data_IF_681076683112
#
_entry.id   IF_681076683112
#
_cell.length_a   1.000
_cell.length_b   1.000
_cell.length_c   1.000
_cell.angle_alpha   90.00
_cell.angle_beta   90.00
_cell.angle_gamma   90.00
#
_symmetry.space_group_name_H-M   'P 1'
#
loop_
_entity.id
_entity.type
_entity.pdbx_description
1 polymer ?
#
# COMPACT_ATOMS: atom_id res chain seq x y z
N UNK A 1 -35.01 -59.20 35.83
CA UNK A 1 -34.62 -58.93 33.96
C UNK A 1 -36.04 -57.52 34.18
N UNK A 2 -35.14 -56.97 33.23
CA UNK A 2 -35.64 -54.74 33.57
C UNK A 2 -36.64 -55.12 32.82
N UNK A 3 -37.28 -54.09 32.76
CA UNK A 3 -38.01 -52.72 31.86
C UNK A 3 -38.65 -51.67 32.82
N UNK A 4 -38.09 -50.92 33.26
CA UNK A 4 -38.55 -49.53 33.42
C UNK A 4 -39.03 -48.93 32.01
N UNK A 5 -40.49 -48.05 32.44
CA UNK A 5 -41.13 -47.53 31.15
C UNK A 5 -41.65 -45.79 32.06
N UNK A 6 -40.25 -45.08 31.91
CA UNK A 6 -41.46 -44.07 32.69
C UNK A 6 -42.23 -42.76 31.48
N UNK A 7 -43.19 -42.19 31.59
CA UNK A 7 -44.29 -41.67 31.09
C UNK A 7 -44.09 -39.99 30.82
N UNK A 8 -43.26 -39.55 29.70
CA UNK A 8 -43.89 -38.17 29.38
C UNK A 8 -44.49 -36.99 30.27
N UNK A 9 -43.46 -36.07 30.12
CA UNK A 9 -44.51 -34.67 30.94
C UNK A 9 -43.45 -33.60 30.40
N UNK A 10 -43.93 -32.90 29.06
CA UNK A 10 -43.08 -31.49 28.99
C UNK A 10 -41.89 -31.17 29.14
N UNK A 11 -41.17 -31.41 28.22
CA UNK A 11 -40.12 -30.04 28.26
C UNK A 11 -40.50 -29.32 27.25
N UNK A 12 -40.39 -27.59 27.64
CA UNK A 12 -40.76 -26.41 26.61
C UNK A 12 -39.54 -26.57 25.72
N UNK A 13 -39.53 -26.60 24.16
CA UNK A 13 -38.02 -26.20 23.94
C UNK A 13 -38.11 -24.64 23.17
N UNK A 14 -37.28 -23.84 24.25
CA UNK A 14 -37.34 -22.55 23.75
C UNK A 14 -35.68 -22.30 23.32
N UNK A 15 -35.74 -22.29 22.13
CA UNK A 15 -34.74 -22.34 20.97
C UNK A 15 -34.07 -21.21 20.80
N UNK A 16 -33.61 -20.18 21.93
CA UNK A 16 -32.68 -19.55 21.82
C UNK A 16 -31.33 -19.31 21.01
N UNK A 17 -32.07 -18.94 19.46
CA UNK A 17 -30.98 -18.88 18.34
C UNK A 17 -30.22 -17.55 18.91
N UNK A 18 -28.81 -18.24 18.73
CA UNK A 18 -27.42 -17.88 18.84
C UNK A 18 -26.75 -16.92 17.56
N UNK A 19 -27.87 -15.42 17.98
CA UNK A 19 -27.27 -14.70 16.97
C UNK A 19 -25.73 -14.25 17.34
N UNK A 20 -25.16 -14.40 16.51
CA UNK A 20 -23.83 -14.55 16.31
C UNK A 20 -23.38 -13.12 16.22
N UNK A 21 -23.29 -11.82 17.34
CA UNK A 21 -22.89 -10.37 17.31
C UNK A 21 -22.11 -10.82 16.12
N UNK A 22 -21.90 -9.99 15.29
CA UNK A 22 -20.40 -10.15 13.85
C UNK A 22 -19.61 -9.05 15.10
N UNK A 23 -18.56 -9.17 15.21
CA UNK A 23 -17.39 -8.42 16.04
C UNK A 23 -17.42 -7.41 15.50
N UNK A 24 -17.24 -6.08 16.09
CA UNK A 24 -17.40 -5.08 15.30
C UNK A 24 -15.53 -5.06 14.19
N UNK A 25 -15.86 -5.13 13.16
CA UNK A 25 -14.26 -5.20 12.06
C UNK A 25 -13.82 -3.48 12.90
N UNK A 26 -12.54 -3.83 13.51
CA UNK A 26 -11.49 -2.90 13.69
C UNK A 26 -10.97 -2.03 12.72
N UNK A 27 -10.73 -0.62 12.10
CA UNK A 27 -10.43 -0.11 11.02
C UNK A 27 -8.79 -0.85 11.21
N UNK A 28 -8.55 -1.92 9.41
CA UNK A 28 -7.05 -2.46 9.81
C UNK A 28 -6.25 -0.80 9.94
N UNK A 29 -5.42 -0.97 10.51
CA UNK A 29 -4.03 -0.05 11.22
C UNK A 29 -3.33 0.12 9.80
N UNK A 30 -3.77 1.43 9.43
CA UNK A 30 -2.98 1.83 8.15
C UNK A 30 -1.12 1.59 8.18
N UNK A 31 -1.05 0.81 7.57
CA UNK A 31 0.41 0.05 7.92
C UNK A 31 1.27 -0.33 6.59
N UNK A 32 2.70 -0.50 6.46
CA UNK A 32 3.11 -0.87 5.05
C UNK A 32 2.77 -2.51 4.80
N UNK A 33 2.74 -3.28 6.23
CA UNK A 33 2.39 -4.63 6.23
C UNK A 33 1.02 -5.09 5.55
N UNK A 34 -0.04 -4.25 5.39
CA UNK A 34 -1.31 -4.14 4.63
C UNK A 34 -0.81 -4.12 3.64
N UNK A 35 0.14 -3.38 2.63
CA UNK A 35 0.54 -3.34 1.05
C UNK A 35 0.26 -4.69 0.28
N UNK A 36 -0.74 -4.80 -0.73
CA UNK A 36 -1.30 -3.77 -1.13
C UNK A 36 -2.34 -3.77 -0.96
N UNK A 37 -3.81 -4.36 0.22
CA UNK A 37 -4.61 -4.42 0.55
C UNK A 37 -5.43 -3.22 0.49
N UNK A 38 -4.52 -2.31 1.14
CA UNK A 38 -5.04 -0.69 1.46
C UNK A 38 -5.27 -0.14 0.25
N UNK A 39 -5.17 -0.45 -1.10
CA UNK A 39 -5.46 -0.05 -2.05
C UNK A 39 -6.52 -0.87 -2.98
N UNK A 40 -7.20 -1.84 -2.44
CA UNK A 40 -7.86 -2.89 -2.67
C UNK A 40 -9.53 -2.28 -2.58
N UNK A 41 -9.97 -2.60 -3.71
CA UNK A 41 -12.05 -2.75 -3.32
C UNK A 41 -12.07 -3.81 -4.29
N UNK A 42 -12.22 -4.65 -3.02
CA UNK A 42 -12.38 -6.31 -3.49
C UNK A 42 -11.42 -6.96 -4.18
N UNK A 43 -11.19 -6.76 -5.49
CA UNK A 43 -9.71 -7.30 -6.61
C UNK A 43 -9.51 -6.43 -6.98
N UNK A 44 -10.00 -5.25 -6.91
CA UNK A 44 -9.68 -4.10 -8.16
C UNK A 44 -8.35 -2.98 -7.23
N UNK A 45 -7.49 -2.67 -7.92
CA UNK A 45 -7.04 -1.52 -7.65
C UNK A 45 -7.93 -0.43 -7.52
N UNK A 46 -7.99 0.60 -6.21
CA UNK A 46 -8.71 1.61 -6.15
C UNK A 46 -7.68 2.78 -5.86
N UNK A 47 -7.43 3.64 -6.59
CA UNK A 47 -6.56 4.72 -6.71
C UNK A 47 -5.72 5.24 -7.59
N UNK A 48 -4.73 5.58 -8.01
CA UNK A 48 -4.13 6.43 -8.95
C UNK A 48 -2.24 5.97 -8.53
N UNK A 49 -1.75 5.68 -9.46
CA UNK A 49 -0.65 5.49 -9.53
C UNK A 49 -0.14 7.19 -9.98
N UNK A 50 0.35 8.23 -9.23
CA UNK A 50 1.01 9.69 -9.67
C UNK A 50 2.22 9.79 -10.12
N UNK A 51 2.47 9.50 -11.23
CA UNK A 51 4.04 9.96 -11.75
C UNK A 51 4.68 11.61 -11.47
N UNK A 52 5.46 12.09 -11.25
CA UNK A 52 6.59 13.66 -11.24
C UNK A 52 5.93 13.65 -12.53
N UNK A 53 5.87 15.07 -12.48
CA UNK A 53 5.76 15.54 -13.94
C UNK A 53 6.92 15.79 -15.04
N UNK A 54 8.16 16.04 -14.17
CA UNK A 54 9.20 15.82 -14.24
C UNK A 54 10.14 14.85 -14.08
N UNK A 55 9.54 13.61 -13.35
CA UNK A 55 9.77 12.23 -13.41
C UNK A 55 10.97 12.01 -14.35
N UNK A 56 12.27 10.83 -14.14
CA UNK A 56 13.06 10.55 -15.11
C UNK A 56 12.26 9.10 -15.36
N UNK A 57 12.86 8.74 -16.62
CA UNK A 57 12.18 7.09 -17.13
C UNK A 57 11.85 6.61 -16.15
N UNK A 58 12.96 6.30 -15.44
CA UNK A 58 13.31 5.20 -14.23
C UNK A 58 11.79 5.26 -13.04
N UNK A 59 11.51 6.68 -13.15
CA UNK A 59 10.20 6.27 -12.14
C UNK A 59 9.43 6.41 -12.59
N UNK A 60 9.14 6.56 -14.38
CA UNK A 60 7.94 6.29 -14.64
C UNK A 60 8.15 4.24 -14.79
N UNK A 61 9.47 3.73 -14.71
CA UNK A 61 9.33 2.02 -14.55
C UNK A 61 9.45 1.99 -13.28
N UNK A 62 9.35 2.66 -11.89
CA UNK A 62 9.26 2.23 -10.80
C UNK A 62 7.49 1.97 -10.85
N UNK A 63 6.81 3.26 -11.59
CA UNK A 63 5.88 2.33 -11.45
C UNK A 63 5.13 1.05 -12.46
N UNK A 64 5.55 1.33 -13.33
CA UNK A 64 5.15 0.04 -13.78
C UNK A 64 5.92 -1.36 -13.49
N UNK A 65 6.91 -1.25 -12.64
CA UNK A 65 7.13 -2.69 -11.81
C UNK A 65 6.12 -2.97 -10.90
N UNK A 66 5.58 -1.45 -10.04
CA UNK A 66 4.45 -1.88 -9.09
C UNK A 66 3.16 -2.02 -9.76
N UNK A 67 3.01 -1.84 -11.18
CA UNK A 67 1.77 -2.17 -11.90
C UNK A 67 1.85 -3.89 -11.95
N UNK A 68 3.07 -4.34 -12.23
CA UNK A 68 3.91 -5.21 -12.34
C UNK A 68 3.30 -6.62 -11.80
N UNK A 69 3.93 -6.18 -10.52
CA UNK A 69 3.99 -6.94 -9.38
C UNK A 69 2.29 -7.20 -8.62
N UNK A 70 1.21 -6.04 -8.81
CA UNK A 70 0.02 -6.05 -8.46
C UNK A 70 -0.91 -7.10 -9.71
N UNK A 71 -0.80 -6.94 -11.10
CA UNK A 71 -1.05 -7.67 -11.82
C UNK A 71 -0.69 -9.10 -11.76
N UNK A 72 0.51 -9.59 -11.14
CA UNK A 72 0.72 -10.83 -11.19
C UNK A 72 0.04 -11.17 -10.28
N UNK A 73 -0.42 -10.67 -9.00
CA UNK A 73 -0.98 -10.69 -7.70
C UNK A 73 -2.13 -11.14 -7.85
N UNK A 74 -3.09 -11.05 -9.32
CA UNK A 74 -4.39 -11.52 -9.35
C UNK A 74 -5.06 -10.07 -9.85
N UNK A 75 -4.71 -8.84 -9.11
CA UNK A 75 -5.43 -7.74 -9.57
C UNK A 75 -5.90 -6.65 -10.78
N UNK A 76 -6.88 -6.14 -10.84
CA UNK A 76 -7.62 -5.90 -11.96
C UNK A 76 -7.30 -4.79 -11.78
N UNK A 77 -7.26 -3.76 -12.66
CA UNK A 77 -7.29 -2.28 -12.99
C UNK A 77 -8.10 -2.05 -14.02
N UNK A 78 -8.50 -0.56 -13.62
CA UNK A 78 -9.14 0.27 -14.38
C UNK A 78 -8.27 0.92 -15.51
N UNK A 79 -9.13 1.01 -16.68
CA UNK A 79 -8.53 1.47 -18.11
C UNK A 79 -7.89 2.78 -17.61
N UNK A 80 -7.71 3.92 -16.71
CA UNK A 80 -6.54 4.58 -16.35
C UNK A 80 -6.70 4.84 -14.80
N UNK A 81 -5.69 4.13 -14.54
CA UNK A 81 -4.93 4.04 -13.29
C UNK A 81 -3.49 4.93 -13.36
N UNK A 82 -2.75 5.49 -14.57
CA UNK A 82 -1.82 6.32 -14.20
C UNK A 82 -1.82 7.88 -14.31
N UNK A 83 -1.47 8.50 -13.47
CA UNK A 83 -1.52 10.22 -13.97
C UNK A 83 -0.49 10.79 -13.39
N UNK A 84 -0.35 12.35 -14.03
CA UNK A 84 0.69 12.87 -13.82
C UNK A 84 -0.06 13.74 -12.82
N UNK A 85 0.96 14.01 -12.06
CA UNK A 85 0.79 15.24 -10.48
C UNK A 85 0.12 16.26 -11.18
N UNK A 86 -0.31 16.78 -11.69
CA UNK A 86 -0.92 17.91 -12.27
C UNK A 86 -2.60 17.28 -12.32
N UNK A 87 -2.89 16.34 -12.56
CA UNK A 87 -3.90 15.53 -13.01
C UNK A 87 -4.67 15.98 -11.89
N UNK A 88 -4.62 15.44 -10.75
CA UNK A 88 -4.83 15.35 -9.62
C UNK A 88 -5.48 16.69 -8.96
N UNK A 89 -6.32 17.01 -9.22
CA UNK A 89 -7.24 18.06 -8.96
C UNK A 89 -7.57 18.07 -7.48
N UNK A 90 -8.10 16.82 -6.94
CA UNK A 90 -8.93 16.93 -5.73
C UNK A 90 -7.73 15.66 -4.67
N UNK A 91 -7.15 16.34 -3.91
CA UNK A 91 -6.18 15.31 -3.27
C UNK A 91 -6.68 13.99 -2.38
N UNK A 92 -7.29 14.51 -1.40
CA UNK A 92 -8.18 13.64 -0.82
C UNK A 92 -9.43 12.85 -1.42
N UNK A 93 -9.73 12.60 -2.39
CA UNK A 93 -10.86 11.88 -2.96
C UNK A 93 -10.37 10.70 -3.50
N UNK A 94 -9.02 10.03 -3.36
CA UNK A 94 -8.66 9.24 -3.92
C UNK A 94 -7.00 8.51 -2.77
N UNK A 95 -7.27 6.95 -3.18
CA UNK A 95 -5.50 6.52 -2.99
C UNK A 95 -4.85 7.04 -3.53
N UNK A 96 -3.54 7.24 -3.51
CA UNK A 96 -2.36 7.88 -4.27
C UNK A 96 -1.22 7.13 -3.98
N UNK A 97 -0.56 6.13 -5.15
CA UNK A 97 0.84 5.59 -5.11
C UNK A 97 1.74 6.60 -5.59
N UNK A 98 2.38 7.32 -5.07
CA UNK A 98 2.98 8.54 -5.73
C UNK A 98 4.40 8.40 -6.24
N UNK A 99 4.78 8.15 -7.05
CA UNK A 99 6.37 7.83 -7.72
C UNK A 99 6.88 8.86 -7.89
N UNK A 100 8.38 9.24 -7.38
CA UNK A 100 9.40 9.92 -7.87
C UNK A 100 9.38 11.09 -6.43
N UNK A 101 10.43 11.47 -6.24
CA UNK A 101 10.83 12.27 -5.24
C UNK A 101 10.36 13.79 -5.34
N UNK A 102 10.38 14.52 -4.01
CA UNK A 102 9.48 15.82 -4.08
C UNK A 102 9.75 16.83 -5.40
N UNK A 103 11.28 16.35 -5.76
CA UNK A 103 11.86 17.38 -6.68
C UNK A 103 11.26 17.19 -7.96
N UNK A 104 10.20 16.15 -8.21
CA UNK A 104 10.11 15.88 -8.96
C UNK A 104 8.57 15.32 -9.45
N UNK A 105 7.62 15.41 -8.12
CA UNK A 105 6.70 15.38 -8.05
C UNK A 105 5.93 16.51 -6.76
N UNK A 106 5.26 17.21 -7.11
CA UNK A 106 4.89 18.16 -5.96
C UNK A 106 3.57 17.30 -5.09
N UNK A 107 2.99 17.02 -5.27
CA UNK A 107 2.69 15.40 -4.24
C UNK A 107 3.07 14.81 -3.31
N UNK A 108 4.43 14.22 -3.85
CA UNK A 108 5.27 14.03 -2.68
C UNK A 108 5.49 14.92 -2.02
N UNK A 109 6.41 15.99 -2.71
CA UNK A 109 6.30 17.16 -1.46
C UNK A 109 5.40 17.76 -0.45
N UNK A 110 4.03 17.97 -1.05
CA UNK A 110 3.22 17.87 0.08
C UNK A 110 3.00 17.14 0.89
N UNK A 111 2.96 15.54 0.59
CA UNK A 111 3.00 14.65 1.78
C UNK A 111 3.97 14.97 2.67
N UNK A 112 5.53 14.58 2.06
CA UNK A 112 6.40 14.89 2.67
C UNK A 112 7.15 16.34 3.36
N UNK A 113 6.33 17.09 3.49
CA UNK A 113 6.36 19.14 3.97
C UNK A 113 8.20 19.25 3.35
N UNK A 114 7.96 18.85 2.25
CA UNK A 114 9.35 19.20 1.40
C UNK A 114 9.65 20.14 0.50
N UNK A 115 9.65 21.04 0.88
CA UNK A 115 8.87 22.73 0.50
C UNK A 115 10.31 23.80 -0.55
N UNK A 116 11.84 22.78 0.53
CA UNK A 116 12.82 23.57 0.18
C UNK A 116 14.04 22.63 -0.39
N UNK A 117 15.11 22.15 0.01
CA UNK A 117 15.82 21.26 -0.45
C UNK A 117 15.38 19.70 -0.81
N UNK A 118 14.56 19.40 -1.76
CA UNK A 118 13.85 18.46 -1.54
C UNK A 118 14.76 17.15 -1.68
N UNK A 119 15.76 17.04 -1.92
CA UNK A 119 17.37 16.07 -1.61
C UNK A 119 17.25 16.20 0.07
N UNK A 120 16.75 17.01 0.61
CA UNK A 120 16.67 16.55 2.55
C UNK A 120 16.70 14.95 2.81
N UNK A 121 17.41 14.59 3.31
CA UNK A 121 17.07 12.90 3.77
C UNK A 121 17.09 11.95 2.96
N UNK A 122 17.53 12.39 1.68
CA UNK A 122 17.79 10.96 0.80
C UNK A 122 19.28 11.13 0.67
N UNK A 123 19.52 9.82 0.80
CA UNK A 123 21.18 9.67 0.33
C UNK A 123 21.59 8.49 -0.93
N UNK A 124 22.51 8.60 -1.48
CA UNK A 124 22.74 8.43 -2.91
C UNK A 124 22.27 6.66 -2.54
N UNK A 125 22.52 5.84 -3.64
CA UNK A 125 21.63 4.67 -3.46
C UNK A 125 20.50 4.06 -2.47
N UNK A 126 19.88 4.90 -2.08
CA UNK A 126 18.66 4.88 -0.58
C UNK A 126 17.53 5.20 -1.96
N UNK A 127 16.37 5.15 -0.99
CA UNK A 127 14.52 5.16 -1.03
C UNK A 127 13.97 4.58 0.22
N UNK A 128 12.96 5.63 -0.07
CA UNK A 128 12.30 5.50 0.77
C UNK A 128 10.61 5.11 0.46
N UNK A 129 9.77 4.16 1.35
CA UNK A 129 8.93 3.69 0.77
C UNK A 129 7.94 4.77 2.48
N UNK A 130 6.97 5.50 1.74
CA UNK A 130 6.35 5.89 3.46
C UNK A 130 4.69 5.90 2.89
N UNK A 131 4.12 5.47 4.08
CA UNK A 131 2.71 5.53 3.89
C UNK A 131 2.15 6.90 4.93
N UNK A 132 1.20 7.09 4.65
CA UNK A 132 0.43 9.18 4.70
C UNK A 132 -0.94 8.70 4.68
N UNK A 133 -1.93 9.17 5.58
CA UNK A 133 -3.28 9.58 5.68
C UNK A 133 -3.41 10.21 4.93
N UNK A 134 -4.62 10.19 3.95
CA UNK A 134 -5.02 10.93 3.36
C UNK A 134 -6.09 11.29 3.40
N UNK A 135 -7.08 11.73 4.30
CA UNK A 135 -7.98 11.63 5.16
C UNK A 135 -8.62 9.78 4.94
N UNK A 136 -9.46 9.72 4.39
CA UNK A 136 -10.13 8.35 4.80
C UNK A 136 -9.19 7.39 4.03
N UNK A 137 -8.96 7.99 2.85
CA UNK A 137 -7.81 7.36 2.02
C UNK A 137 -5.91 7.13 1.94
N UNK A 138 -5.37 6.95 1.37
CA UNK A 138 -4.10 6.48 1.85
C UNK A 138 -3.49 7.31 0.66
N UNK A 139 -1.91 7.72 1.29
CA UNK A 139 -1.12 7.81 -0.03
C UNK A 139 0.22 7.18 0.21
N UNK A 140 0.86 6.41 -0.35
CA UNK A 140 1.98 5.92 -0.58
C UNK A 140 2.90 6.35 -1.29
N UNK A 141 4.24 7.06 -0.98
CA UNK A 141 5.15 7.93 -1.13
C UNK A 141 6.34 6.71 -1.78
N UNK A 142 7.08 6.85 -3.09
CA UNK A 142 7.93 5.81 -3.37
C UNK A 142 8.73 6.86 -3.88
N UNK A 143 10.27 7.10 -3.35
CA UNK A 143 10.90 7.74 -3.57
C UNK A 143 12.75 7.49 -3.25
N UNK A 144 13.23 7.67 -4.42
CA UNK A 144 14.78 7.62 -4.46
C UNK A 144 15.50 8.91 -4.49
N UNK A 145 16.63 9.00 -4.06
CA UNK A 145 18.02 10.03 -4.21
C UNK A 145 17.72 10.24 -5.49
N UNK A 146 18.08 9.06 -6.36
CA UNK A 146 17.76 9.42 -7.84
C UNK A 146 16.77 8.13 -8.21
N UNK A 147 16.28 8.41 -9.56
CA UNK A 147 15.02 7.82 -10.36
C UNK A 147 15.50 6.08 -10.18
N UNK A 148 16.92 5.88 -10.43
CA UNK A 148 17.04 4.23 -10.37
C UNK A 148 16.97 3.99 -8.63
N UNK A 149 16.83 4.48 -7.68
CA UNK A 149 16.84 4.35 -6.45
C UNK A 149 14.97 4.06 -5.99
N UNK A 150 14.36 5.20 -6.93
CA UNK A 150 13.29 5.26 -7.02
C UNK A 150 12.40 4.04 -7.09
N UNK A 151 13.21 3.39 -8.49
CA UNK A 151 12.78 1.89 -9.41
C UNK A 151 13.30 0.52 -8.43
N UNK A 152 14.42 0.77 -7.86
CA UNK A 152 14.96 -0.32 -6.31
C UNK A 152 13.41 -0.41 -5.37
N UNK A 153 12.75 0.60 -5.15
CA UNK A 153 11.86 0.92 -4.33
C UNK A 153 10.71 0.29 -4.81
N UNK A 154 10.62 0.41 -6.09
CA UNK A 154 9.50 0.07 -7.03
C UNK A 154 9.20 -1.95 -7.35
N UNK A 155 10.40 -2.03 -6.78
CA UNK A 155 11.03 -3.76 -6.99
C UNK A 155 10.42 -4.28 -6.16
N UNK A 156 11.13 -3.30 -4.88
CA UNK A 156 10.64 -3.86 -3.47
C UNK A 156 8.67 -4.25 -4.12
N UNK A 157 8.56 -3.11 -3.57
CA UNK A 157 6.75 -3.44 -3.99
C UNK A 157 6.11 -4.32 -5.11
N UNK A 158 6.78 -4.43 -6.01
CA UNK A 158 6.52 -5.71 -6.98
C UNK A 158 6.73 -6.75 -6.83
N UNK A 159 7.67 -7.12 -5.67
CA UNK A 159 7.89 -8.29 -4.50
C UNK A 159 7.55 -8.29 -3.01
N UNK A 160 6.19 -8.22 -3.54
CA UNK A 160 5.83 -7.24 -1.76
C UNK A 160 5.32 -8.81 -1.31
N UNK A 161 5.27 -9.72 -1.72
CA UNK A 161 5.02 -11.01 -1.63
C UNK A 161 6.18 -11.57 -0.68
N UNK A 162 7.26 -11.09 -0.82
CA UNK A 162 8.79 -11.45 -0.54
C UNK A 162 9.04 -10.74 0.29
N UNK A 163 9.04 -9.61 0.34
CA UNK A 163 9.43 -8.35 1.15
C UNK A 163 8.25 -8.22 2.13
N UNK A 164 9.06 -8.09 3.59
CA UNK A 164 8.39 -7.66 4.52
C UNK A 164 8.66 -6.34 4.78
N UNK A 165 7.15 -5.41 4.62
CA UNK A 165 7.40 -4.40 4.89
C UNK A 165 6.39 -3.87 6.63
N UNK A 166 6.73 -3.13 7.16
CA UNK A 166 5.91 -2.77 8.41
C UNK A 166 6.41 -1.62 8.76
N UNK A 167 5.12 -1.04 9.79
CA UNK A 167 4.88 0.59 10.13
C UNK A 167 4.67 0.79 9.39
N UNK A 168 4.72 2.43 9.11
CA UNK A 168 5.00 3.74 8.29
C UNK A 168 5.71 3.95 7.49
N UNK A 169 7.04 3.16 7.49
CA UNK A 169 8.17 3.48 6.58
C UNK A 169 8.64 2.95 6.44
N UNK A 170 9.80 2.41 4.98
CA UNK A 170 11.42 1.53 5.31
C UNK A 170 11.86 2.10 4.34
N UNK A 171 12.96 1.91 4.63
CA UNK A 171 14.06 2.26 3.78
C UNK A 171 14.35 0.89 2.96
N UNK A 172 15.26 1.58 1.84
CA UNK A 172 15.46 0.25 0.36
C UNK A 172 17.14 1.05 0.15
N UNK A 173 17.93 0.36 0.17
CA UNK A 173 19.21 -0.10 -0.32
C UNK A 173 19.30 -0.77 -1.81
N UNK A 174 19.77 0.03 -2.40
CA UNK A 174 20.27 -0.59 -3.95
C UNK A 174 21.63 -1.20 -3.79
N UNK A 175 21.80 -1.94 -4.46
CA UNK A 175 23.51 -2.42 -4.79
C UNK A 175 24.13 -2.16 -5.88
N UNK A 176 24.43 -3.04 -6.37
CA UNK A 176 25.09 -2.39 -7.96
C UNK A 176 24.41 -3.09 -8.98
N UNK A 177 23.40 -3.92 -8.98
CA UNK A 177 22.38 -3.95 -10.15
C UNK A 177 20.65 -4.00 -8.86
N UNK A 178 19.38 -3.80 -10.58
CA UNK A 178 18.19 -3.60 -9.75
C UNK A 178 17.92 -5.10 -9.06
N UNK A 179 18.60 -6.40 -9.25
CA UNK A 179 18.65 -7.92 -8.54
C UNK A 179 18.88 -7.59 -7.43
N UNK A 180 19.90 -6.56 -6.57
CA UNK A 180 20.73 -6.56 -5.38
C UNK A 180 20.02 -5.73 -4.38
N UNK A 181 18.60 -5.56 -3.88
CA UNK A 181 17.63 -4.77 -3.33
C UNK A 181 17.20 -5.27 -2.14
N UNK A 182 17.32 -4.38 -1.17
CA UNK A 182 17.13 -4.69 0.76
C UNK A 182 16.42 -3.77 1.02
N UNK A 183 15.35 -4.11 2.41
CA UNK A 183 14.49 -3.50 3.05
C UNK A 183 15.32 -3.01 4.04
N UNK A 184 15.91 -1.95 4.98
CA UNK A 184 16.20 -1.74 6.37
C UNK A 184 14.87 -0.66 6.75
N UNK A 185 14.45 -1.36 7.70
CA UNK A 185 13.06 -1.39 8.74
C UNK A 185 14.08 -0.71 9.82
N UNK A 186 13.42 0.92 9.99
CA UNK A 186 14.18 1.29 11.67
C UNK A 186 12.59 1.10 12.49
N UNK A 187 13.40 -0.20 13.45
CA UNK A 187 12.51 -0.57 14.75
C UNK A 187 12.22 0.35 15.34
#
# INVERSE_FOLDING_TARGET
MMRKMISVGSALLLSAGLVLAAAPVEPLAKELNNYPALFLQEKNFNGYIVVGENAKASDVLAATDIVIGLANAGYKFPSSITKLTQEITKLKDSNLILVGGPCVNSLTANFMNSFGECTEGFNPGKAKIMLYENGEKIALVVAGYSGEDTRAAGKILESFATYKLSGKSAEVERGSSLSEVSVVQKK
#
